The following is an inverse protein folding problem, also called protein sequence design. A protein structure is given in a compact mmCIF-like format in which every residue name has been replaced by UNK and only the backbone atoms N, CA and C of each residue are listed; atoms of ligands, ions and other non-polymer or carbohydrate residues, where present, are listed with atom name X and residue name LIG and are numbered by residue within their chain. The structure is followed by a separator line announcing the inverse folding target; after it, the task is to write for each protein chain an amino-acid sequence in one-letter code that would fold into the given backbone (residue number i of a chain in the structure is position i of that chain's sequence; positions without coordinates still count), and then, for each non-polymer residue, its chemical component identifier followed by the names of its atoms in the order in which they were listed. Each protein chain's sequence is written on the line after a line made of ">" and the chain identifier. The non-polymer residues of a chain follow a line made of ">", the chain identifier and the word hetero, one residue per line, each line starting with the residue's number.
data_IF_546990637932
#
_entry.id   IF_546990637932
#
_cell.length_a   1.000
_cell.length_b   1.000
_cell.length_c   1.000
_cell.angle_alpha   90.00
_cell.angle_beta   90.00
_cell.angle_gamma   90.00
#
_symmetry.space_group_name_H-M   'P 1'
#
loop_
_entity.id
_entity.type
_entity.pdbx_description
1 polymer ?
#
# COMPACT_ATOMS: atom_id res chain seq x y z
N UNK A 1 -3.34 0.29 7.48
CA UNK A 1 -1.94 0.44 7.56
C UNK A 1 -1.20 0.45 8.50
N UNK A 2 0.05 -0.22 8.60
CA UNK A 2 0.98 -1.04 9.52
C UNK A 2 2.13 0.48 9.30
N UNK A 3 2.54 0.27 10.03
CA UNK A 3 4.39 1.37 10.64
C UNK A 3 5.40 -0.03 10.77
N UNK A 4 6.02 -0.18 10.00
CA UNK A 4 7.34 -1.08 10.02
C UNK A 4 8.68 -0.62 10.46
N UNK A 5 9.46 -0.55 11.24
CA UNK A 5 10.90 -0.01 11.38
C UNK A 5 11.90 -0.97 10.96
N UNK A 6 12.42 -0.65 9.78
CA UNK A 6 13.53 -1.45 8.74
C UNK A 6 14.93 -1.13 9.58
N UNK A 7 15.06 -1.78 10.46
CA UNK A 7 16.69 -2.12 11.07
C UNK A 7 17.18 -2.10 10.33
N UNK A 8 17.82 -2.71 8.80
CA UNK A 8 18.54 -2.33 7.78
C UNK A 8 18.93 -0.88 6.50
N UNK A 9 17.89 0.06 7.76
CA UNK A 9 17.90 1.36 7.23
C UNK A 9 17.88 2.50 8.47
N UNK A 10 18.63 2.04 9.43
CA UNK A 10 18.91 2.97 10.77
C UNK A 10 17.41 2.92 11.54
N UNK A 11 16.72 1.72 11.91
CA UNK A 11 15.07 2.05 12.10
C UNK A 11 14.19 2.61 11.00
N UNK A 12 14.58 3.76 9.99
CA UNK A 12 13.59 4.44 9.39
C UNK A 12 12.33 3.37 9.20
N UNK A 13 11.31 4.33 9.04
CA UNK A 13 9.66 3.79 9.28
C UNK A 13 9.21 3.56 7.40
N UNK A 14 8.74 2.48 7.47
CA UNK A 14 7.93 2.19 6.18
C UNK A 14 6.76 2.17 6.39
N UNK A 15 5.87 2.68 5.53
CA UNK A 15 4.19 2.51 5.62
C UNK A 15 3.85 1.25 4.55
N UNK A 16 2.80 0.21 5.38
CA UNK A 16 2.53 -0.88 4.60
C UNK A 16 0.62 -0.94 4.60
N UNK A 17 0.98 -0.33 3.18
CA UNK A 17 -0.96 -0.21 2.63
C UNK A 17 -1.20 -1.80 2.61
N UNK A 18 -2.78 -2.57 3.38
CA UNK A 18 -3.15 -3.83 3.36
C UNK A 18 -4.42 -3.38 3.56
N UNK A 19 -5.20 -4.55 3.03
CA UNK A 19 -6.63 -4.80 2.75
C UNK A 19 -7.26 -3.62 1.91
N UNK A 20 -7.33 -3.35 1.16
CA UNK A 20 -7.77 -2.01 0.28
C UNK A 20 -9.12 -2.63 -0.31
N UNK A 21 -10.01 -2.67 -0.26
CA UNK A 21 -11.60 -2.55 -0.70
C UNK A 21 -12.63 -1.69 -0.80
N UNK A 22 -13.02 -1.87 -1.98
CA UNK A 22 -13.99 -0.74 -2.05
C UNK A 22 -15.55 -1.91 -2.40
N UNK A 23 -16.56 -1.45 -1.89
CA UNK A 23 -17.63 -2.15 -2.25
C UNK A 23 -18.46 -2.61 -4.01
N UNK A 24 -18.32 -2.98 -4.47
CA UNK A 24 -18.71 -3.08 -5.72
C UNK A 24 -19.57 -1.93 -6.11
N UNK A 25 -20.81 -1.79 -5.25
CA UNK A 25 -21.82 -0.55 -5.65
C UNK A 25 -21.60 0.79 -5.56
N UNK A 26 -20.20 0.78 -4.72
CA UNK A 26 -19.32 2.02 -4.94
C UNK A 26 -18.31 2.19 -6.01
N UNK A 27 -17.53 1.15 -6.56
CA UNK A 27 -16.68 1.49 -7.52
C UNK A 27 -16.96 2.12 -8.71
N UNK A 28 -15.56 2.71 -9.06
CA UNK A 28 -16.09 3.93 -10.33
C UNK A 28 -16.22 5.10 -9.59
N UNK A 29 -16.40 5.62 -8.59
CA UNK A 29 -16.53 7.00 -7.67
C UNK A 29 -15.44 7.56 -6.98
N UNK A 30 -13.80 6.77 -7.09
CA UNK A 30 -12.89 7.17 -7.00
C UNK A 30 -12.98 6.79 -5.23
N UNK A 31 -12.93 6.45 -4.93
CA UNK A 31 -13.04 5.99 -3.38
C UNK A 31 -12.19 5.37 -2.93
N UNK A 32 -11.49 4.66 -4.05
CA UNK A 32 -9.70 3.78 -3.69
C UNK A 32 -8.84 4.55 -3.70
N UNK A 33 -9.20 5.12 -4.84
CA UNK A 33 -8.30 6.65 -5.11
C UNK A 33 -7.44 7.26 -3.72
N UNK A 34 -8.95 7.86 -3.05
CA UNK A 34 -8.76 8.67 -2.18
C UNK A 34 -8.48 8.24 -1.14
N UNK A 35 -8.53 6.90 -0.52
CA UNK A 35 -8.66 5.66 0.66
C UNK A 35 -6.57 5.86 0.45
N UNK A 36 -6.30 5.21 -0.72
CA UNK A 36 -4.58 5.10 -0.88
C UNK A 36 -3.70 6.81 -1.06
N UNK A 37 -4.78 7.72 -1.56
CA UNK A 37 -3.83 8.98 -1.12
C UNK A 37 -3.82 9.30 0.09
N UNK A 38 -5.10 9.41 0.68
CA UNK A 38 -5.08 9.64 2.19
C UNK A 38 -4.39 8.43 3.49
N UNK A 39 -4.04 7.52 2.88
CA UNK A 39 -3.33 6.90 3.63
C UNK A 39 -1.72 6.96 3.64
N UNK A 40 -1.17 7.47 2.12
CA UNK A 40 0.18 7.92 1.65
C UNK A 40 0.59 8.91 2.57
N UNK A 41 -0.64 10.14 2.25
CA UNK A 41 -0.45 11.35 3.49
C UNK A 41 -0.18 11.37 5.16
N UNK A 42 -1.01 9.86 5.36
CA UNK A 42 -1.08 9.58 7.13
C UNK A 42 0.39 9.07 7.06
N UNK A 43 1.05 8.46 6.36
CA UNK A 43 2.55 8.05 5.99
C UNK A 43 3.58 8.71 6.10
N UNK A 44 3.23 9.87 5.48
CA UNK A 44 4.35 11.17 5.15
C UNK A 44 4.22 11.55 7.15
N UNK A 45 3.18 11.59 7.31
CA UNK A 45 2.47 12.30 8.65
C UNK A 45 3.33 11.25 10.02
N UNK A 46 3.73 10.24 9.77
CA UNK A 46 3.96 9.14 10.75
C UNK A 46 6.03 9.50 10.53
N UNK A 47 6.27 10.20 9.68
CA UNK A 47 7.73 10.23 9.21
C UNK A 47 8.50 8.85 8.47
N UNK A 48 7.17 8.54 7.91
CA UNK A 48 7.67 7.18 6.33
C UNK A 48 8.34 7.91 5.24
N UNK A 49 9.40 7.24 5.53
CA UNK A 49 10.24 7.19 3.73
C UNK A 49 9.90 6.90 2.99
N UNK A 50 9.10 5.99 2.74
CA UNK A 50 8.39 5.30 1.67
C UNK A 50 6.99 4.56 2.51
N UNK A 51 6.16 4.11 1.06
CA UNK A 51 4.52 3.35 1.32
C UNK A 51 4.79 2.26 0.17
N UNK A 52 4.14 0.89 0.86
CA UNK A 52 4.62 -0.17 0.06
C UNK A 52 3.41 -0.90 0.31
N UNK A 53 2.82 -1.31 -1.10
CA UNK A 53 1.18 -2.49 -0.99
C UNK A 53 1.82 -3.72 -1.82
N UNK A 54 1.28 -4.76 -1.82
CA UNK A 54 0.82 -6.07 -3.54
C UNK A 54 0.21 -5.61 -3.78
N UNK A 55 0.00 -6.17 -4.86
CA UNK A 55 -1.40 -6.23 -5.46
C UNK A 55 -1.53 -7.00 -6.95
N UNK A 56 -2.53 -7.74 -7.02
CA UNK A 56 -2.60 -8.83 -8.58
C UNK A 56 -2.43 -7.53 -9.42
N UNK A 57 -1.94 -8.24 -10.78
CA UNK A 57 -1.03 -7.73 -11.63
C UNK A 57 -2.23 -6.84 -12.66
N UNK A 58 -4.15 -7.11 -12.08
CA UNK A 58 -4.49 -6.70 -12.81
C UNK A 58 -4.78 -5.54 -11.81
N UNK A 59 -4.63 -4.90 -10.81
CA UNK A 59 -4.13 -3.59 -9.79
C UNK A 59 -3.64 -2.74 -10.33
N UNK A 60 -2.34 -3.01 -10.97
CA UNK A 60 -1.02 -2.27 -10.99
C UNK A 60 -2.00 -1.00 -11.99
N UNK A 61 -2.32 -0.65 -12.44
CA UNK A 61 -2.69 0.33 -13.51
C UNK A 61 -3.65 1.63 -12.26
N UNK A 62 -4.22 0.67 -11.61
CA UNK A 62 -5.46 1.70 -10.60
C UNK A 62 -4.05 2.33 -8.93
N UNK A 63 -3.02 1.23 -9.05
CA UNK A 63 -2.15 1.91 -7.67
C UNK A 63 -1.47 2.86 -8.59
N UNK A 64 -0.35 2.92 -9.98
CA UNK A 64 0.13 3.74 -11.23
C UNK A 64 -0.69 4.99 -10.51
N UNK A 65 -2.04 5.11 -10.69
CA UNK A 65 -2.62 6.45 -10.63
C UNK A 65 -2.77 7.27 -9.39
N UNK A 66 -2.60 6.10 -8.49
CA UNK A 66 -2.28 6.75 -6.93
C UNK A 66 -0.56 7.10 -6.84
N UNK A 67 0.00 6.90 -7.64
CA UNK A 67 1.58 7.23 -7.46
C UNK A 67 2.55 6.53 -6.88
N UNK A 68 1.81 5.31 -7.20
CA UNK A 68 2.61 4.23 -6.93
C UNK A 68 3.64 3.59 -8.01
N UNK A 69 4.69 3.23 -7.94
CA UNK A 69 5.14 2.30 -8.76
C UNK A 69 5.95 0.84 -8.81
N UNK A 70 5.77 -0.05 -9.77
CA UNK A 70 6.10 -1.32 -9.43
C UNK A 70 7.81 -1.35 -9.37
N UNK A 71 7.64 -2.18 -8.14
CA UNK A 71 9.70 -2.03 -7.77
C UNK A 71 9.98 -3.81 -7.66
N UNK A 72 9.33 -4.60 -6.69
CA UNK A 72 9.90 -6.16 -6.28
C UNK A 72 8.55 -7.12 -6.47
N UNK A 73 8.84 -7.74 -6.41
CA UNK A 73 8.07 -9.52 -6.85
C UNK A 73 7.58 -9.88 -4.94
N UNK A 74 6.15 -9.95 -4.85
CA UNK A 74 5.50 -10.67 -3.58
C UNK A 74 5.95 -11.48 -3.72
N UNK A 75 6.69 -12.46 -2.38
CA UNK A 75 6.93 -14.16 -2.45
C UNK A 75 5.68 -14.25 -0.79
N UNK A 76 4.94 -15.65 -1.30
CA UNK A 76 4.04 -15.92 0.00
C UNK A 76 4.30 -17.42 -0.18
N UNK A 77 4.63 -18.05 1.94
CA UNK A 77 4.34 -19.38 2.28
C UNK A 77 3.41 -19.18 2.93
N UNK A 78 2.53 -19.90 2.86
CA UNK A 78 1.10 -20.35 3.67
C UNK A 78 1.75 -21.27 4.99
N UNK A 79 1.45 -21.04 5.81
CA UNK A 79 1.94 -21.88 7.03
C UNK A 79 0.75 -23.09 7.46
N UNK A 80 0.41 -24.08 7.99
CA UNK A 80 -0.86 -24.59 8.58
C UNK A 80 -1.41 -23.67 9.80
N UNK A 81 -2.98 -23.52 8.94
CA UNK A 81 -3.56 -22.87 10.04
C UNK A 81 -4.17 -23.65 11.15
#
# INVERSE_FOLDING_TARGET
>A
MVVELKFIHGCSKVGHIEDVVVDPTYRGKRLGLKLVEALVEAARGDGCYKVILDCAEANVPFYEKAGLVRKEVQMVRYLDR
#
